data_IF_057680776956
#
_entry.id   IF_057680776956
#
_cell.length_a   1.000
_cell.length_b   1.000
_cell.length_c   1.000
_cell.angle_alpha   90.00
_cell.angle_beta   90.00
_cell.angle_gamma   90.00
#
_symmetry.space_group_name_H-M   'P 1'
#
loop_
_entity.id
_entity.type
_entity.pdbx_description
1 polymer ?
#
# COMPACT_ATOMS: atom_id res chain seq x y z
N UNK A 1 -1.36 -13.19 32.17
CA UNK A 1 -0.28 -13.17 31.03
C UNK A 1 -1.18 -12.46 30.32
N UNK A 2 -0.23 -11.22 30.00
CA UNK A 2 -0.84 -10.33 28.87
C UNK A 2 -0.09 -11.02 27.21
N UNK A 3 -0.77 -11.16 26.58
CA UNK A 3 -0.34 -11.60 24.99
C UNK A 3 0.30 -10.32 24.63
N UNK A 4 1.39 -10.29 24.31
CA UNK A 4 2.36 -9.66 23.52
C UNK A 4 1.80 -9.45 22.27
N UNK A 5 0.36 -9.05 21.76
CA UNK A 5 -0.13 -8.54 20.82
C UNK A 5 1.10 -7.99 19.65
N UNK A 6 1.13 -8.65 18.57
CA UNK A 6 2.12 -8.01 17.31
C UNK A 6 1.24 -7.03 16.54
N UNK A 7 2.11 -5.82 15.90
CA UNK A 7 0.94 -5.25 15.39
C UNK A 7 1.75 -5.66 14.16
N UNK A 8 0.59 -5.63 12.90
CA UNK A 8 0.92 -5.97 11.43
C UNK A 8 0.07 -5.13 10.57
N UNK A 9 0.64 -4.45 9.73
CA UNK A 9 -0.23 -3.94 8.44
C UNK A 9 -0.16 -4.90 7.88
N UNK A 10 -1.55 -5.01 6.73
CA UNK A 10 -1.42 -5.80 5.12
C UNK A 10 -1.49 -4.91 3.95
N UNK A 11 -0.91 -4.95 3.44
CA UNK A 11 -1.08 -4.09 2.11
C UNK A 11 -1.53 -5.15 0.69
N UNK A 12 -2.41 -5.05 -0.24
CA UNK A 12 -2.89 -5.68 -1.57
C UNK A 12 -1.97 -4.70 -2.42
N UNK A 13 -1.40 -5.66 -3.21
CA UNK A 13 -1.06 -4.16 -5.00
C UNK A 13 -1.70 -4.56 -5.61
N UNK A 14 -2.36 -3.61 -6.43
CA UNK A 14 -2.90 -4.01 -7.64
C UNK A 14 -2.43 -2.45 -8.90
N UNK A 15 -3.04 -2.85 -10.02
CA UNK A 15 -2.60 -2.30 -10.89
C UNK A 15 -3.82 -1.47 -11.50
N UNK A 16 -4.72 -1.71 -11.21
CA UNK A 16 -5.76 -0.89 -11.54
C UNK A 16 -6.96 0.09 -10.20
N UNK A 17 -7.80 0.28 -9.83
CA UNK A 17 -8.81 0.94 -8.70
C UNK A 17 -9.57 0.13 -9.02
N UNK A 18 -10.37 -0.88 -10.05
CA UNK A 18 -11.23 -1.50 -10.30
C UNK A 18 -11.30 -2.72 -9.61
N UNK A 19 -10.19 -2.98 -9.36
CA UNK A 19 -9.66 -4.33 -8.53
C UNK A 19 -9.68 -4.29 -7.17
N UNK A 20 -10.25 -3.19 -6.74
CA UNK A 20 -9.68 -2.35 -5.21
C UNK A 20 -11.01 -3.26 -4.69
N UNK A 21 -10.77 -4.61 -4.16
CA UNK A 21 -11.76 -4.86 -3.11
C UNK A 21 -11.42 -4.48 -1.45
N UNK A 22 -12.72 -4.00 -0.90
CA UNK A 22 -11.73 -3.33 0.05
C UNK A 22 -11.97 -4.53 1.17
N UNK A 23 -10.98 -5.46 1.40
CA UNK A 23 -10.83 -6.11 2.23
C UNK A 23 -10.36 -5.71 3.44
N UNK A 24 -11.47 -6.50 4.57
CA UNK A 24 -10.99 -5.73 6.11
C UNK A 24 -9.79 -5.75 6.61
N UNK A 25 -8.93 -4.74 7.00
CA UNK A 25 -7.91 -5.20 7.97
C UNK A 25 -6.60 -5.06 6.42
N UNK A 26 -6.61 -4.59 5.40
CA UNK A 26 -6.01 -4.88 4.24
C UNK A 26 -5.82 -3.39 3.05
N UNK A 27 -4.98 -2.92 3.69
CA UNK A 27 -4.58 -1.12 2.71
C UNK A 27 -4.12 -1.45 1.43
N UNK A 28 -5.18 -1.28 0.36
CA UNK A 28 -4.40 -1.31 -0.93
C UNK A 28 -3.79 -0.22 -1.83
N UNK A 29 -2.93 -0.35 -1.86
CA UNK A 29 -1.83 -0.10 -3.25
C UNK A 29 -1.75 0.17 -3.98
N UNK A 30 -1.84 1.16 -5.30
CA UNK A 30 -2.03 1.49 -7.14
C UNK A 30 -0.14 0.98 -7.25
N UNK A 31 0.68 0.32 -7.57
CA UNK A 31 2.01 0.17 -8.64
C UNK A 31 1.28 0.85 -9.99
N UNK A 32 2.35 1.80 -10.22
CA UNK A 32 2.37 2.29 -11.68
C UNK A 32 1.34 2.69 -12.02
N UNK A 33 -0.17 2.87 -11.09
CA UNK A 33 -0.85 3.39 -11.63
C UNK A 33 -1.76 4.54 -10.37
N UNK A 34 -2.86 5.28 -11.04
CA UNK A 34 -3.18 5.94 -9.41
C UNK A 34 -4.87 6.16 -10.10
N UNK A 35 -5.72 6.53 -8.43
CA UNK A 35 -6.79 6.43 -8.74
C UNK A 35 -7.05 7.84 -6.91
N UNK A 36 -8.42 8.52 -7.13
CA UNK A 36 -8.33 9.57 -6.44
C UNK A 36 -8.77 8.18 -4.82
N UNK A 37 -8.17 9.11 -3.47
CA UNK A 37 -8.60 8.11 -2.74
C UNK A 37 -8.03 6.59 -2.19
N UNK A 38 -7.07 6.06 -3.35
CA UNK A 38 -6.28 5.02 -3.07
C UNK A 38 -5.25 5.37 -3.28
N UNK A 39 -4.13 4.66 -2.10
CA UNK A 39 -2.47 4.76 -2.11
C UNK A 39 -2.15 4.37 -3.16
N UNK A 40 -1.14 5.06 -4.02
CA UNK A 40 -0.40 4.82 -5.33
C UNK A 40 1.12 4.88 -4.64
N UNK A 41 1.72 4.50 -5.28
CA UNK A 41 3.06 4.76 -5.61
C UNK A 41 4.33 5.22 -6.53
N UNK A 42 3.03 6.38 -6.88
CA UNK A 42 3.68 7.80 -7.52
C UNK A 42 3.78 8.93 -7.22
N UNK A 43 3.71 8.79 -5.93
CA UNK A 43 4.32 10.24 -5.01
C UNK A 43 5.46 10.21 -4.50
N UNK A 44 6.25 11.49 -4.16
CA UNK A 44 7.47 11.01 -3.04
C UNK A 44 8.27 10.74 -3.65
N UNK A 45 9.28 10.60 -3.13
CA UNK A 45 10.30 8.89 -3.29
C UNK A 45 9.85 8.22 -3.54
N UNK A 46 9.91 7.61 -5.67
CA UNK A 46 9.29 6.01 -6.35
C UNK A 46 10.33 5.93 -6.88
N UNK A 47 9.77 4.67 -7.83
CA UNK A 47 10.36 4.13 -9.01
C UNK A 47 9.09 3.59 -9.68
N UNK A 48 8.29 3.93 -9.63
CA UNK A 48 6.77 3.58 -10.33
C UNK A 48 6.82 3.49 -11.78
N UNK A 49 7.71 4.78 -12.37
CA UNK A 49 8.02 4.35 -13.67
C UNK A 49 8.58 3.35 -13.98
N UNK A 50 9.02 2.30 -13.31
CA UNK A 50 9.75 1.01 -13.78
C UNK A 50 8.52 0.34 -13.16
N UNK A 51 7.60 0.04 -13.12
CA UNK A 51 6.55 -0.46 -12.97
C UNK A 51 6.43 -1.49 -13.69
N UNK A 52 6.62 -1.90 -15.23
CA UNK A 52 6.94 -2.01 -15.94
C UNK A 52 8.47 -3.35 -16.17
N UNK A 53 8.91 -3.05 -15.39
CA UNK A 53 10.37 -3.79 -15.16
C UNK A 53 10.21 -4.70 -13.74
N UNK A 54 9.70 -3.73 -12.47
CA UNK A 54 9.88 -4.58 -11.60
C UNK A 54 8.66 -4.69 -10.95
N UNK A 55 7.19 -4.29 -11.56
CA UNK A 55 5.93 -5.22 -10.93
C UNK A 55 5.76 -4.41 -10.17
N UNK A 56 5.02 -4.85 -8.81
CA UNK A 56 4.81 -5.02 -7.34
C UNK A 56 6.09 -4.04 -6.20
N UNK A 57 7.23 -4.53 -6.93
CA UNK A 57 8.49 -4.33 -5.99
C UNK A 57 7.88 -2.95 -5.94
N UNK A 58 7.96 -2.03 -7.17
CA UNK A 58 7.75 -0.22 -7.17
C UNK A 58 6.85 -0.14 -5.98
N UNK A 59 5.64 -0.43 -5.32
CA UNK A 59 5.21 -0.09 -4.51
C UNK A 59 5.64 -0.90 -3.09
N UNK A 60 6.27 -1.87 -3.29
CA UNK A 60 7.12 -2.47 -2.39
C UNK A 60 8.23 -0.84 -1.54
N UNK A 61 8.91 -0.61 -3.07
CA UNK A 61 9.91 0.12 -2.60
C UNK A 61 8.96 1.20 -1.73
N UNK A 62 7.94 1.73 -2.68
CA UNK A 62 7.42 3.12 -2.30
C UNK A 62 6.94 3.01 -0.14
N UNK A 63 6.41 1.73 -0.32
CA UNK A 63 5.77 1.02 1.28
C UNK A 63 7.03 1.69 2.23
N UNK A 64 8.47 0.88 2.06
CA UNK A 64 9.92 1.23 2.68
C UNK A 64 10.00 2.78 2.60
N UNK A 65 9.79 3.74 1.51
CA UNK A 65 10.39 4.96 2.02
C UNK A 65 9.30 5.65 2.70
N UNK A 66 8.32 5.57 2.90
CA UNK A 66 6.92 6.17 3.00
C UNK A 66 5.89 5.33 4.44
N UNK A 67 6.24 4.60 4.53
CA UNK A 67 5.51 3.36 5.33
C UNK A 67 5.18 4.44 7.19
N UNK A 68 6.13 5.37 7.41
CA UNK A 68 5.39 5.73 8.65
C UNK A 68 4.35 7.12 8.28
N UNK A 69 4.90 7.13 6.88
CA UNK A 69 3.45 8.79 6.61
C UNK A 69 2.64 7.84 6.46
N UNK A 70 2.03 6.92 5.97
CA UNK A 70 1.06 6.02 6.06
C UNK A 70 0.48 6.09 7.19
N UNK A 71 -0.27 6.61 8.51
CA UNK A 71 -0.52 6.75 9.36
C UNK A 71 -1.78 5.21 9.88
N UNK A 72 -1.41 5.31 11.11
CA UNK A 72 -2.54 3.92 11.49
C UNK A 72 -3.62 3.34 10.62
N UNK A 73 -3.78 2.31 10.28
CA UNK A 73 -5.23 2.08 9.51
C UNK A 73 -6.12 2.87 10.56
N UNK A 74 -6.80 3.23 9.82
CA UNK A 74 -7.80 4.32 10.79
C UNK A 74 -9.10 2.94 11.03
N UNK A 75 -8.59 2.43 12.34
CA UNK A 75 -9.80 1.44 12.60
C UNK A 75 -11.42 0.97 12.25
N UNK A 76 -11.07 -0.45 11.69
CA UNK A 76 -12.04 -1.05 11.29
C UNK A 76 -12.60 -2.14 12.32
N UNK A 77 -13.61 -1.08 12.86
CA UNK A 77 -14.07 -1.93 14.24
C UNK A 77 -15.17 -2.80 13.64
#
# INVERSE_FOLDING_TARGET
MTEKGCKFRSFAVRHRAEDVACIQGVTPILAGSKAEGILSDDTGDNISALNSVYNEMTAVYWLWKHYDEIGSPERII
#
